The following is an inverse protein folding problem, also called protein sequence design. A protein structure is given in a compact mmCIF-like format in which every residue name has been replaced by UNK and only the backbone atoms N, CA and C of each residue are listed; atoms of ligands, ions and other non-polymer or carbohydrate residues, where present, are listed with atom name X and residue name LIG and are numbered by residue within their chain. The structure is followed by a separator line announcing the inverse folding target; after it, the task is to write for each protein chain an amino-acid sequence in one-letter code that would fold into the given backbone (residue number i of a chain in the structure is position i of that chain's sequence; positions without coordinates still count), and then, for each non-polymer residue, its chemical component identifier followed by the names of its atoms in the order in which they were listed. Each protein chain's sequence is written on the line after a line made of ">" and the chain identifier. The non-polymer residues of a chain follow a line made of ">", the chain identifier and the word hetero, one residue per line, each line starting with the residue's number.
data_IF_752247327059
#
_entry.id   IF_752247327059
#
_cell.length_a   1.000
_cell.length_b   1.000
_cell.length_c   1.000
_cell.angle_alpha   90.00
_cell.angle_beta   90.00
_cell.angle_gamma   90.00
#
_symmetry.space_group_name_H-M   'P 1'
#
loop_
_entity.id
_entity.type
_entity.pdbx_description
1 polymer ?
#
# COMPACT_ATOMS: atom_id res chain seq x y z
N UNK A 1 -19.90 54.62 -32.21
CA UNK A 1 -21.09 54.13 -30.78
C UNK A 1 -20.04 52.85 -30.05
N UNK A 2 -20.16 53.56 -28.84
CA UNK A 2 -18.91 52.45 -27.94
C UNK A 2 -20.08 52.03 -26.75
N UNK A 3 -20.50 50.63 -26.33
CA UNK A 3 -20.97 50.61 -25.18
C UNK A 3 -19.70 50.23 -23.86
N UNK A 4 -20.33 50.89 -23.14
CA UNK A 4 -19.93 51.07 -21.44
C UNK A 4 -19.99 49.35 -21.07
N UNK A 5 -18.55 48.92 -20.90
CA UNK A 5 -18.28 47.53 -20.31
C UNK A 5 -18.16 47.91 -18.73
N UNK A 6 -19.67 47.99 -17.60
CA UNK A 6 -19.41 47.98 -16.55
C UNK A 6 -18.95 46.66 -15.78
N UNK A 7 -17.57 46.97 -14.89
CA UNK A 7 -16.85 45.99 -14.13
C UNK A 7 -17.86 45.85 -13.03
N UNK A 8 -18.23 44.36 -12.64
CA UNK A 8 -19.04 44.14 -11.38
C UNK A 8 -17.89 44.77 -9.98
N UNK A 9 -18.95 45.45 -8.48
CA UNK A 9 -17.84 45.66 -7.88
C UNK A 9 -16.75 44.34 -7.41
N UNK A 10 -15.86 44.07 -7.34
CA UNK A 10 -15.03 43.29 -6.20
C UNK A 10 -15.53 43.12 -4.85
N UNK A 11 -16.46 42.36 -4.40
CA UNK A 11 -16.46 41.77 -2.72
C UNK A 11 -15.51 41.78 -2.27
N UNK A 12 -15.25 42.04 -1.19
CA UNK A 12 -14.25 41.33 -0.18
C UNK A 12 -14.15 39.91 -0.22
N UNK A 13 -12.51 39.72 -0.11
CA UNK A 13 -12.51 38.06 -0.09
C UNK A 13 -13.06 37.27 0.61
N UNK A 14 -13.75 36.21 0.45
CA UNK A 14 -14.11 35.55 0.96
C UNK A 14 -13.31 34.53 1.57
N UNK A 15 -12.56 34.48 3.19
CA UNK A 15 -11.80 33.71 4.05
C UNK A 15 -12.50 32.64 4.01
N UNK A 16 -11.94 31.18 3.26
CA UNK A 16 -12.58 30.38 3.32
C UNK A 16 -11.83 29.39 4.88
N UNK A 17 -12.71 29.64 6.08
CA UNK A 17 -12.15 29.05 7.44
C UNK A 17 -11.97 27.46 7.31
N UNK A 18 -10.47 26.75 7.01
CA UNK A 18 -10.83 25.11 7.49
C UNK A 18 -10.87 24.75 9.12
N UNK A 19 -12.23 23.83 9.14
CA UNK A 19 -12.13 23.90 10.27
C UNK A 19 -11.68 21.94 10.25
N UNK A 20 -10.13 21.84 11.15
CA UNK A 20 -10.06 20.33 11.28
C UNK A 20 -10.51 19.92 12.12
N UNK A 21 -10.94 18.61 12.42
CA UNK A 21 -11.58 18.01 13.22
C UNK A 21 -10.94 16.41 13.54
N UNK A 22 -10.21 16.01 14.92
CA UNK A 22 -9.84 14.52 15.14
C UNK A 22 -10.61 13.98 14.91
N UNK A 23 -10.70 12.96 14.37
CA UNK A 23 -11.99 11.63 14.15
C UNK A 23 -11.01 10.26 14.20
N UNK A 24 -11.43 9.60 14.51
CA UNK A 24 -10.80 8.11 14.91
C UNK A 24 -11.15 7.23 13.88
N UNK A 25 -10.39 6.96 13.27
CA UNK A 25 -10.08 5.99 12.18
C UNK A 25 -10.11 4.67 12.75
N UNK A 26 -10.61 3.34 12.43
CA UNK A 26 -10.33 2.00 12.60
C UNK A 26 -9.37 1.32 11.23
N UNK A 27 -8.30 0.55 11.29
CA UNK A 27 -8.02 -0.04 10.03
C UNK A 27 -8.58 -1.83 10.49
N UNK A 28 -8.27 -2.32 9.03
CA UNK A 28 -8.66 -3.94 9.51
C UNK A 28 -8.14 -4.86 8.03
N UNK A 29 -7.73 -6.42 8.19
CA UNK A 29 -7.53 -6.86 7.30
C UNK A 29 -8.75 -7.19 6.11
N UNK A 30 -8.93 -7.31 4.88
CA UNK A 30 -10.06 -8.00 3.95
C UNK A 30 -9.81 -8.90 3.30
N UNK A 31 -10.52 -10.37 4.21
CA UNK A 31 -10.24 -11.43 3.52
C UNK A 31 -10.63 -11.49 2.25
N UNK A 32 -11.28 -10.88 1.90
CA UNK A 32 -11.82 -11.09 -0.15
C UNK A 32 -11.21 -10.90 -1.00
N UNK A 33 -10.10 -9.93 -0.43
CA UNK A 33 -9.14 -9.16 -1.61
C UNK A 33 -7.71 -9.99 -1.33
N UNK A 34 -7.73 -11.53 -0.98
CA UNK A 34 -6.69 -12.10 -1.25
C UNK A 34 -5.37 -11.74 -0.02
N UNK A 35 -4.42 -12.83 -0.21
CA UNK A 35 -2.94 -12.84 0.03
C UNK A 35 -2.04 -12.77 -0.11
N UNK A 36 -0.34 -12.19 -1.03
CA UNK A 36 0.33 -12.39 -1.75
C UNK A 36 1.63 -13.42 -0.80
N UNK A 37 2.21 -14.10 -1.05
CA UNK A 37 2.97 -14.29 -0.51
C UNK A 37 4.55 -14.59 -1.13
N UNK A 38 5.66 -14.08 -0.19
CA UNK A 38 6.87 -14.01 -1.32
C UNK A 38 7.74 -14.12 0.06
N UNK A 39 9.11 -15.14 -0.56
CA UNK A 39 10.69 -15.29 -0.02
C UNK A 39 11.08 -14.59 -0.69
N UNK A 40 12.13 -14.04 0.18
CA UNK A 40 13.46 -13.71 -0.36
C UNK A 40 14.58 -14.05 0.31
N UNK A 41 15.73 -14.72 -0.70
CA UNK A 41 17.13 -15.11 0.36
C UNK A 41 17.97 -13.86 0.49
N UNK A 42 17.99 -13.91 2.18
CA UNK A 42 18.66 -13.22 2.61
C UNK A 42 20.42 -13.40 2.96
N UNK A 43 21.10 -14.59 2.18
CA UNK A 43 22.39 -14.68 2.37
C UNK A 43 23.27 -13.56 1.80
N UNK A 44 24.07 -12.75 1.91
CA UNK A 44 25.11 -12.18 1.73
C UNK A 44 25.45 -12.38 0.05
N UNK A 45 25.33 -11.20 -0.90
CA UNK A 45 24.70 -11.36 -2.19
C UNK A 45 24.63 -11.68 -3.10
N UNK A 46 23.32 -13.07 -2.49
CA UNK A 46 22.17 -13.28 -3.26
C UNK A 46 21.04 -13.05 -3.77
N UNK A 47 20.08 -12.28 -2.86
CA UNK A 47 18.96 -11.71 -3.01
C UNK A 47 17.92 -12.09 -4.04
N UNK A 48 18.22 -13.62 -4.25
CA UNK A 48 16.89 -14.14 -5.06
C UNK A 48 15.74 -14.23 -4.36
N UNK A 49 14.77 -14.25 -5.16
CA UNK A 49 13.44 -13.98 -4.39
C UNK A 49 12.51 -15.43 -5.81
N UNK A 50 11.33 -15.57 -4.58
CA UNK A 50 10.35 -16.67 -5.67
C UNK A 50 9.25 -15.66 -6.15
N UNK A 51 9.19 -14.24 -6.46
CA UNK A 51 7.84 -13.49 -6.83
C UNK A 51 7.22 -13.83 -5.95
N UNK A 52 5.80 -12.76 -5.98
CA UNK A 52 4.74 -12.89 -5.45
C UNK A 52 3.50 -14.22 -5.41
N UNK A 53 3.55 -15.25 -4.66
CA UNK A 53 2.74 -16.44 -4.86
C UNK A 53 1.26 -16.17 -4.30
N UNK A 54 0.41 -16.80 -4.98
CA UNK A 54 -1.15 -16.58 -4.45
C UNK A 54 -1.23 -17.86 -3.16
N UNK A 55 -0.42 -18.66 -2.76
CA UNK A 55 -0.19 -19.38 -1.56
C UNK A 55 0.77 -19.44 -1.63
N UNK A 56 0.78 -19.75 0.24
CA UNK A 56 1.98 -19.89 0.80
C UNK A 56 3.36 -21.36 0.48
N UNK A 57 2.38 -22.09 0.48
CA UNK A 57 3.27 -23.48 0.24
C UNK A 57 4.23 -23.18 -1.02
N UNK A 58 3.98 -22.91 -2.54
CA UNK A 58 4.46 -22.40 -3.58
C UNK A 58 5.52 -21.08 -2.98
N UNK A 59 5.56 -20.35 -2.23
CA UNK A 59 7.03 -19.39 -1.65
C UNK A 59 7.83 -20.29 -0.94
N UNK A 60 7.34 -21.38 -0.14
CA UNK A 60 8.10 -22.06 0.84
C UNK A 60 8.93 -23.49 -0.27
N UNK A 61 8.07 -23.61 -0.94
CA UNK A 61 8.63 -24.94 -2.16
C UNK A 61 10.13 -23.78 -2.88
N UNK A 62 9.87 -22.64 -3.51
CA UNK A 62 10.53 -22.16 -4.33
C UNK A 62 12.23 -21.77 -2.80
N UNK A 63 11.94 -21.68 -1.75
CA UNK A 63 13.09 -21.50 -0.85
C UNK A 63 13.40 -22.86 -0.64
N UNK A 64 12.88 -24.28 -0.25
CA UNK A 64 13.44 -25.75 0.09
C UNK A 64 14.46 -25.77 -1.47
N UNK A 65 13.81 -25.44 -2.93
CA UNK A 65 14.89 -25.62 -3.76
C UNK A 65 15.94 -24.80 -3.88
N UNK A 66 15.31 -23.64 -3.29
CA UNK A 66 16.95 -22.73 -3.42
C UNK A 66 17.66 -23.09 -2.29
N UNK A 67 17.44 -23.61 -1.11
CA UNK A 67 18.30 -24.04 -0.18
C UNK A 67 19.27 -25.20 -0.85
N UNK A 68 18.14 -26.08 -1.50
CA UNK A 68 19.16 -27.75 -2.03
C UNK A 68 20.07 -27.06 -3.18
N UNK A 69 20.03 -26.01 -3.94
CA UNK A 69 20.81 -25.45 -4.52
C UNK A 69 22.03 -24.59 -4.45
N UNK A 70 21.61 -23.98 -3.14
CA UNK A 70 22.81 -22.82 -2.60
C UNK A 70 23.49 -23.23 -1.50
N UNK A 71 22.90 -24.16 -0.83
CA UNK A 71 23.24 -23.85 0.70
C UNK A 71 22.52 -22.92 1.69
N UNK A 72 22.26 -21.63 0.89
CA UNK A 72 21.59 -20.74 1.84
C UNK A 72 20.20 -21.23 2.57
N UNK A 73 20.20 -20.61 3.77
CA UNK A 73 19.27 -21.50 4.78
C UNK A 73 18.46 -20.43 5.48
N UNK A 74 18.40 -19.14 5.26
CA UNK A 74 18.14 -17.60 6.24
C UNK A 74 17.09 -17.20 4.79
N UNK A 75 15.63 -17.08 5.33
CA UNK A 75 15.00 -16.16 3.89
C UNK A 75 14.19 -15.56 4.92
N UNK A 76 13.80 -14.21 4.16
CA UNK A 76 13.00 -13.33 4.54
C UNK A 76 11.69 -13.39 3.74
N UNK A 77 10.71 -13.45 4.71
CA UNK A 77 9.34 -14.11 4.47
C UNK A 77 7.99 -12.55 4.02
N UNK A 78 7.61 -12.71 3.26
CA UNK A 78 6.25 -11.19 2.94
C UNK A 78 5.19 -11.74 3.02
N UNK A 79 4.74 -11.03 3.59
CA UNK A 79 3.29 -11.94 3.55
C UNK A 79 2.55 -10.32 3.45
N UNK A 80 1.61 -10.10 1.73
CA UNK A 80 1.16 -8.92 1.78
C UNK A 80 -0.31 -9.37 1.65
N UNK A 81 -1.21 -8.03 2.29
CA UNK A 81 -2.58 -8.14 2.62
C UNK A 81 -3.56 -6.77 2.16
N UNK A 82 -4.40 -6.83 2.06
CA UNK A 82 -5.08 -6.06 1.71
C UNK A 82 -5.53 -5.23 2.86
N UNK A 83 -6.19 -4.26 3.45
CA UNK A 83 -6.57 -3.65 4.69
C UNK A 83 -7.46 -2.37 4.13
N UNK A 84 -8.82 -2.50 4.80
CA UNK A 84 -9.97 -1.38 4.49
C UNK A 84 -9.95 -0.25 6.07
N UNK A 85 -9.69 0.70 5.55
CA UNK A 85 -10.01 2.10 6.51
C UNK A 85 -11.30 2.25 6.55
N UNK A 86 -11.95 2.38 7.82
CA UNK A 86 -13.30 3.10 8.32
C UNK A 86 -12.77 4.20 9.22
N UNK A 87 -13.69 5.00 9.13
CA UNK A 87 -14.09 6.31 9.86
C UNK A 87 -15.32 5.90 10.68
N UNK A 88 -15.22 6.27 12.23
CA UNK A 88 -15.72 6.52 13.20
C UNK A 88 -17.06 7.94 12.82
N UNK A 89 -18.13 7.72 12.57
CA UNK A 89 -18.86 9.12 12.26
C UNK A 89 -18.80 9.90 13.36
#
# INVERSE_FOLDING_TARGET
>A
MQHPSATPPGGPPVISRAVYRYVSHTIRHVPESGVSYETVCTAAGCGAESGPQENQDSAQQWALRHSGRTGHHLFRRVVSDHAQVTRAE
#
